data_IF_181235364943
#
_entry.id   IF_181235364943
#
_cell.length_a   1.000
_cell.length_b   1.000
_cell.length_c   1.000
_cell.angle_alpha   90.00
_cell.angle_beta   90.00
_cell.angle_gamma   90.00
#
_symmetry.space_group_name_H-M   'P 1'
#
loop_
_entity.id
_entity.type
_entity.pdbx_description
1 polymer ?
#
# COMPACT_ATOMS: atom_id res chain seq x y z
N UNK A 1 14.51 32.77 -5.16
CA UNK A 1 14.27 32.25 -3.62
C UNK A 1 13.51 31.06 -2.96
N UNK A 2 14.56 30.58 -2.41
CA UNK A 2 14.10 29.13 -1.91
C UNK A 2 13.08 28.68 -1.73
N UNK A 3 12.34 27.54 -2.35
CA UNK A 3 11.07 26.74 -1.40
C UNK A 3 11.00 26.63 -0.02
N UNK A 4 10.67 27.08 1.10
CA UNK A 4 10.52 26.66 2.47
C UNK A 4 9.37 25.58 2.44
N UNK A 5 9.97 24.54 3.63
CA UNK A 5 9.50 23.58 4.07
C UNK A 5 8.71 23.50 5.18
N UNK A 6 7.32 24.30 4.59
CA UNK A 6 6.23 23.84 5.32
C UNK A 6 5.57 22.71 5.39
N UNK A 7 5.05 22.44 6.91
CA UNK A 7 4.37 21.60 7.10
C UNK A 7 3.29 21.92 7.75
N UNK A 8 1.45 21.32 7.48
CA UNK A 8 0.39 21.60 8.42
C UNK A 8 -0.54 20.62 8.85
N UNK A 9 -0.55 20.79 9.75
CA UNK A 9 -1.69 19.48 10.46
C UNK A 9 -2.27 18.31 9.40
N UNK A 10 -2.59 17.60 9.66
CA UNK A 10 -3.79 17.12 9.00
C UNK A 10 -5.46 17.56 8.75
N UNK A 11 -5.49 17.71 7.57
CA UNK A 11 -6.36 18.66 7.25
C UNK A 11 -7.57 17.22 6.58
N UNK A 12 -8.43 17.05 7.08
CA UNK A 12 -9.77 16.09 6.67
C UNK A 12 -10.01 16.93 4.51
N UNK A 13 -9.95 17.82 4.78
CA UNK A 13 -10.23 18.10 3.18
C UNK A 13 -9.28 17.72 2.26
N UNK A 14 -8.24 17.73 2.39
CA UNK A 14 -7.55 17.03 1.79
C UNK A 14 -7.71 15.40 0.61
N UNK A 15 -8.69 15.05 2.12
CA UNK A 15 -9.07 13.96 0.96
C UNK A 15 -10.10 14.37 -0.23
N UNK A 16 -10.94 15.32 0.44
CA UNK A 16 -12.22 15.60 -0.59
C UNK A 16 -11.51 16.81 -2.09
N UNK A 17 -9.97 17.21 -2.01
CA UNK A 17 -9.54 17.41 -2.87
C UNK A 17 -8.97 16.57 -4.06
N UNK A 18 -8.41 15.48 -2.82
CA UNK A 18 -8.26 14.38 -3.71
C UNK A 18 -9.33 13.48 -4.83
N UNK A 19 -10.22 13.82 -4.09
CA UNK A 19 -11.95 12.87 -4.72
C UNK A 19 -11.54 13.65 -5.87
N UNK A 20 -12.11 15.24 -5.44
CA UNK A 20 -12.39 16.36 -7.13
C UNK A 20 -11.09 16.14 -7.66
N UNK A 21 -9.71 16.20 -7.66
CA UNK A 21 -9.31 15.94 -8.93
C UNK A 21 -9.08 14.48 -9.57
N UNK A 22 -9.05 13.32 -8.97
CA UNK A 22 -9.38 11.86 -9.10
C UNK A 22 -10.43 11.79 -10.24
N UNK A 23 -11.21 12.12 -10.11
CA UNK A 23 -12.78 12.72 -10.89
C UNK A 23 -12.21 13.11 -12.58
N UNK A 24 -11.39 14.12 -12.38
CA UNK A 24 -11.19 14.76 -13.85
C UNK A 24 -10.00 13.96 -13.92
N UNK A 25 -8.94 13.29 -13.52
CA UNK A 25 -8.06 12.61 -14.35
C UNK A 25 -8.46 10.80 -14.52
N UNK A 26 -9.79 10.54 -13.96
CA UNK A 26 -9.79 9.49 -14.13
C UNK A 26 -10.68 9.51 -15.99
N UNK A 27 -11.45 10.58 -16.40
CA UNK A 27 -11.45 11.11 -17.62
C UNK A 27 -10.94 10.78 -18.36
N UNK A 28 -9.60 11.92 -18.54
CA UNK A 28 -8.38 12.17 -18.77
C UNK A 28 -7.79 10.87 -19.37
N UNK A 29 -7.30 10.14 -18.34
CA UNK A 29 -6.55 8.95 -18.32
C UNK A 29 -7.60 7.65 -19.26
N UNK A 30 -9.01 7.31 -19.39
CA UNK A 30 -9.11 6.82 -20.55
C UNK A 30 -8.65 6.62 -21.80
N UNK A 31 -8.69 5.77 -22.74
CA UNK A 31 -9.10 4.47 -21.80
C UNK A 31 -8.19 3.43 -21.32
N UNK A 32 -7.01 4.13 -21.51
CA UNK A 32 -6.31 3.33 -20.57
C UNK A 32 -5.56 3.39 -18.94
N UNK A 33 -7.00 4.09 -18.18
CA UNK A 33 -7.12 4.08 -17.00
C UNK A 33 -7.42 2.59 -16.64
N UNK A 34 -6.79 2.17 -15.24
CA UNK A 34 -6.74 0.96 -14.32
C UNK A 34 -7.57 1.40 -12.73
N UNK A 35 -6.61 2.53 -12.35
CA UNK A 35 -6.79 2.61 -10.57
C UNK A 35 -6.68 4.27 -10.70
N UNK A 36 -7.07 4.62 -9.55
CA UNK A 36 -6.77 6.05 -8.74
C UNK A 36 -6.53 5.66 -7.02
N UNK A 37 -5.62 6.06 -7.09
CA UNK A 37 -5.46 6.20 -5.51
C UNK A 37 -4.66 7.43 -4.50
N UNK A 38 -5.11 7.69 -3.43
CA UNK A 38 -4.40 8.86 -2.72
C UNK A 38 -3.36 8.16 -1.90
N UNK A 39 -1.84 9.19 -2.11
CA UNK A 39 -0.97 8.31 -1.74
C UNK A 39 -0.55 9.49 -0.86
N UNK A 40 0.78 8.82 -0.25
CA UNK A 40 1.46 10.17 0.00
C UNK A 40 1.49 10.61 1.23
N UNK A 41 1.58 11.54 2.15
CA UNK A 41 1.48 11.96 3.53
C UNK A 41 0.31 12.63 3.73
N UNK A 42 -1.17 13.08 2.74
CA UNK A 42 -1.82 13.44 3.11
C UNK A 42 -3.04 12.78 3.04
N UNK A 43 -2.76 11.39 2.42
CA UNK A 43 -3.42 10.11 2.05
C UNK A 43 -3.66 9.60 3.92
N UNK A 44 -2.93 9.94 4.73
CA UNK A 44 -2.61 9.59 6.12
C UNK A 44 -3.17 10.44 7.24
N UNK A 45 -4.11 10.05 7.97
CA UNK A 45 -4.79 10.52 9.16
C UNK A 45 -3.71 11.16 9.84
N UNK A 46 -4.07 12.14 11.07
CA UNK A 46 -3.46 12.65 11.93
C UNK A 46 -1.93 12.74 12.05
N UNK A 47 -1.36 12.70 10.70
CA UNK A 47 -0.13 13.17 10.59
C UNK A 47 0.10 14.35 10.05
N UNK A 48 1.52 15.37 10.36
CA UNK A 48 1.15 16.72 9.45
C UNK A 48 2.00 16.35 8.12
N UNK A 49 1.89 17.19 7.56
CA UNK A 49 2.25 16.75 5.89
C UNK A 49 2.18 17.98 5.10
N UNK A 50 3.15 18.20 4.27
CA UNK A 50 3.12 19.49 2.85
C UNK A 50 1.74 19.46 2.26
N UNK A 51 1.07 20.26 2.50
CA UNK A 51 -0.24 20.35 1.81
C UNK A 51 0.12 20.28 0.12
N UNK A 52 0.33 18.91 -0.23
CA UNK A 52 0.37 18.77 -1.70
C UNK A 52 -0.41 17.59 -1.55
N UNK A 53 -1.39 17.13 -2.50
CA UNK A 53 -2.20 16.00 -3.06
C UNK A 53 -1.47 15.15 -3.95
N UNK A 54 -0.68 13.91 -3.39
CA UNK A 54 -0.04 13.31 -4.06
C UNK A 54 -1.71 11.92 -4.69
N UNK A 55 -1.00 11.81 -5.53
CA UNK A 55 -2.07 10.67 -6.18
C UNK A 55 -1.67 10.02 -7.32
N UNK A 56 -1.74 8.69 -7.13
CA UNK A 56 -0.79 7.41 -8.28
C UNK A 56 -2.19 7.13 -8.72
N UNK A 57 -1.70 7.11 -10.38
CA UNK A 57 -2.40 6.76 -11.28
C UNK A 57 -2.10 5.27 -11.97
N UNK A 58 -2.53 4.21 -11.87
CA UNK A 58 -2.22 3.24 -12.60
C UNK A 58 -3.28 3.04 -14.07
N UNK A 59 -2.05 2.58 -14.98
CA UNK A 59 -2.26 2.94 -16.46
C UNK A 59 -1.69 1.29 -16.86
N UNK A 60 -2.58 0.81 -18.19
CA UNK A 60 -2.44 -0.27 -18.90
C UNK A 60 -1.19 -0.60 -19.49
N UNK A 61 -0.39 0.49 -20.42
CA UNK A 61 0.31 1.25 -20.99
C UNK A 61 0.91 2.15 -20.46
N UNK A 62 2.14 2.54 -19.95
CA UNK A 62 2.70 3.56 -19.25
C UNK A 62 3.51 4.58 -20.36
N UNK A 63 3.25 3.91 -22.11
CA UNK A 63 3.34 5.01 -22.87
C UNK A 63 2.93 5.68 -23.78
N UNK A 64 1.39 5.09 -23.41
CA UNK A 64 0.14 6.11 -23.51
C UNK A 64 0.07 7.18 -23.32
N UNK A 65 0.46 7.25 -22.02
CA UNK A 65 0.68 8.42 -21.09
C UNK A 65 0.73 9.71 -21.83
N UNK A 66 2.65 9.43 -22.46
CA UNK A 66 3.22 10.55 -22.85
C UNK A 66 2.20 11.89 -24.42
N UNK A 67 1.16 10.84 -24.73
CA UNK A 67 0.07 11.24 -25.80
C UNK A 67 -1.03 12.30 -25.02
N UNK A 68 -1.12 12.04 -23.72
CA UNK A 68 -2.14 13.01 -23.02
C UNK A 68 -1.54 14.12 -22.23
N UNK A 69 0.24 14.37 -22.63
CA UNK A 69 0.76 15.57 -22.00
C UNK A 69 0.44 17.31 -21.80
N UNK A 70 -0.38 17.18 -23.43
CA UNK A 70 -0.60 18.31 -24.07
C UNK A 70 -2.34 18.48 -22.94
N UNK A 71 -3.06 18.01 -23.33
CA UNK A 71 -4.88 17.75 -22.23
C UNK A 71 -4.11 17.85 -20.75
N UNK A 72 -2.97 17.26 -20.16
CA UNK A 72 -2.45 17.57 -18.81
C UNK A 72 -2.07 18.91 -18.63
N UNK A 73 -1.45 19.65 -19.82
CA UNK A 73 -1.04 21.07 -19.83
C UNK A 73 -2.21 22.35 -19.71
N UNK A 74 -3.13 21.71 -20.45
CA UNK A 74 -4.18 22.58 -20.15
C UNK A 74 -5.15 22.36 -18.73
N UNK A 75 -5.00 21.65 -17.96
CA UNK A 75 -5.80 21.06 -16.59
C UNK A 75 -4.88 21.72 -15.61
N UNK A 76 -3.33 22.43 -16.41
CA UNK A 76 -2.40 23.07 -15.29
C UNK A 76 -1.32 22.36 -15.17
N UNK A 77 -0.86 21.18 -15.30
CA UNK A 77 0.06 20.12 -15.10
C UNK A 77 1.59 20.18 -16.16
N UNK A 78 2.69 20.28 -15.41
CA UNK A 78 3.61 20.00 -16.27
C UNK A 78 4.25 18.46 -15.98
N UNK A 79 4.02 18.38 -17.02
CA UNK A 79 5.14 16.77 -17.35
C UNK A 79 6.20 16.83 -16.96
N UNK A 80 6.82 15.79 -16.56
CA UNK A 80 8.54 15.71 -15.71
C UNK A 80 9.14 14.04 -16.23
N UNK A 81 8.26 13.51 -16.94
CA UNK A 81 8.63 12.16 -17.55
C UNK A 81 8.61 10.96 -16.04
N UNK A 82 9.92 10.80 -16.42
CA UNK A 82 10.25 9.55 -15.06
C UNK A 82 10.99 10.16 -13.77
N UNK A 83 11.51 11.23 -14.05
CA UNK A 83 11.93 12.41 -13.30
C UNK A 83 12.42 11.92 -11.80
N UNK A 84 13.50 10.22 -12.09
CA UNK A 84 14.07 9.57 -11.00
C UNK A 84 13.38 8.22 -10.64
N UNK A 85 12.13 7.93 -10.81
CA UNK A 85 11.76 6.42 -10.79
C UNK A 85 11.60 6.15 -12.59
N UNK A 86 12.20 4.96 -12.63
CA UNK A 86 12.23 4.19 -13.84
C UNK A 86 10.57 3.84 -14.37
N UNK A 87 9.95 3.76 -15.63
CA UNK A 87 8.76 3.28 -15.31
C UNK A 87 7.80 3.96 -14.95
N UNK A 88 8.43 5.21 -14.44
CA UNK A 88 7.22 6.31 -14.04
C UNK A 88 6.51 7.46 -15.15
N UNK A 89 5.43 8.10 -15.02
CA UNK A 89 4.67 9.32 -15.84
C UNK A 89 4.68 10.09 -14.48
N UNK A 90 5.61 11.28 -14.66
CA UNK A 90 5.59 12.54 -13.27
C UNK A 90 4.87 13.48 -13.79
N UNK A 91 3.32 14.12 -13.14
CA UNK A 91 2.79 15.54 -13.29
C UNK A 91 2.89 16.39 -12.23
N UNK A 92 3.38 17.13 -12.21
CA UNK A 92 2.79 18.68 -10.60
C UNK A 92 2.50 19.22 -11.21
N UNK A 93 1.19 19.85 -10.54
CA UNK A 93 0.27 21.28 -10.43
C UNK A 93 0.75 21.68 -9.60
N UNK A 94 0.34 23.25 -10.16
CA UNK A 94 0.97 24.83 -9.20
C UNK A 94 1.97 25.44 -10.56
N UNK A 95 2.83 26.39 -9.30
CA UNK A 95 4.21 26.98 -9.37
C UNK A 95 5.50 26.69 -9.31
N UNK A 96 6.38 26.43 -9.18
CA UNK A 96 7.50 26.39 -9.17
C UNK A 96 7.80 26.78 -7.54
N UNK A 97 7.24 27.66 -6.86
CA UNK A 97 7.11 27.95 -5.76
C UNK A 97 5.88 27.41 -4.66
N UNK A 98 4.90 27.01 -5.60
CA UNK A 98 3.74 26.50 -4.50
C UNK A 98 3.37 25.55 -5.47
N UNK A 99 3.06 24.15 -4.77
CA UNK A 99 3.12 22.73 -6.07
C UNK A 99 1.71 22.84 -5.29
N UNK A 100 0.49 21.76 -5.96
CA UNK A 100 -0.71 21.66 -4.65
C UNK A 100 -0.76 20.22 -5.08
N UNK A 101 -0.46 19.63 -6.85
CA UNK A 101 -0.78 18.09 -6.90
C UNK A 101 0.53 17.46 -7.55
N UNK A 102 0.87 16.43 -7.03
CA UNK A 102 1.63 15.33 -8.18
C UNK A 102 1.21 14.20 -8.31
N UNK A 103 1.47 14.03 -9.39
CA UNK A 103 0.69 12.91 -10.28
C UNK A 103 1.76 11.31 -10.30
N UNK A 104 1.46 10.82 -9.62
CA UNK A 104 2.44 9.61 -9.77
C UNK A 104 1.92 8.26 -10.75
N UNK A 105 1.89 8.27 -11.99
CA UNK A 105 1.55 7.59 -12.88
C UNK A 105 2.55 6.35 -13.35
N UNK A 106 2.07 5.11 -13.10
CA UNK A 106 2.58 3.63 -13.65
C UNK A 106 1.70 2.72 -14.15
N UNK A 107 2.39 1.62 -15.10
CA UNK A 107 1.89 0.66 -15.33
C UNK A 107 1.66 -0.11 -14.37
N UNK A 108 0.36 -0.88 -15.06
CA UNK A 108 -0.35 -2.30 -13.99
C UNK A 108 0.56 -3.07 -13.55
N UNK A 109 0.57 -3.74 -12.38
CA UNK A 109 1.71 -4.74 -12.12
C UNK A 109 3.66 -3.66 -11.70
N UNK A 110 3.40 -2.61 -11.95
CA UNK A 110 4.81 -1.79 -11.15
C UNK A 110 5.18 -2.07 -9.96
N UNK A 111 6.24 -2.43 -9.46
CA UNK A 111 6.54 -2.89 -7.96
C UNK A 111 6.23 -1.25 -7.11
N UNK A 112 6.43 -0.04 -7.31
CA UNK A 112 5.86 1.10 -7.07
C UNK A 112 4.82 1.38 -6.61
N UNK A 113 3.90 0.49 -7.27
CA UNK A 113 2.63 0.53 -7.09
C UNK A 113 1.63 0.27 -5.61
N UNK A 114 2.59 -1.08 -5.03
CA UNK A 114 2.34 -2.00 -4.59
C UNK A 114 3.45 -1.41 -2.90
N UNK A 115 4.58 -0.77 -3.38
CA UNK A 115 5.10 -0.46 -1.97
C UNK A 115 4.62 1.16 -1.58
N UNK A 116 3.79 2.01 -2.87
CA UNK A 116 3.21 3.25 -2.08
C UNK A 116 2.17 2.81 -1.65
N UNK A 117 1.04 2.09 -1.88
CA UNK A 117 0.31 1.22 -0.91
C UNK A 117 0.42 1.05 0.15
N UNK A 118 1.00 0.48 0.42
CA UNK A 118 1.67 -0.72 1.45
C UNK A 118 1.76 -0.16 2.72
N UNK A 119 2.82 1.35 2.48
CA UNK A 119 3.36 2.36 3.11
C UNK A 119 2.26 3.05 3.76
N UNK A 120 1.44 3.23 2.88
CA UNK A 120 0.52 4.56 3.24
C UNK A 120 -0.63 3.54 4.00
N UNK A 121 -1.07 2.17 3.49
CA UNK A 121 -1.82 1.35 4.55
C UNK A 121 -1.72 1.32 5.64
N UNK A 122 0.10 1.20 5.81
CA UNK A 122 1.36 0.32 7.23
C UNK A 122 0.58 1.90 8.31
N UNK A 123 0.76 2.91 7.67
CA UNK A 123 1.03 4.16 8.65
C UNK A 123 -0.56 4.11 9.21
N UNK A 124 -1.67 3.62 8.47
CA UNK A 124 -2.97 4.40 8.74
C UNK A 124 -2.90 3.34 9.77
N UNK A 125 -3.02 1.94 9.69
CA UNK A 125 -3.24 0.92 10.63
C UNK A 125 -1.82 0.94 11.97
N UNK A 126 -1.08 1.74 11.86
CA UNK A 126 -0.17 2.13 12.97
C UNK A 126 -0.13 3.40 13.35
N UNK A 127 -0.60 3.71 14.01
CA UNK A 127 -0.64 5.87 14.42
C UNK A 127 0.54 5.91 15.18
N UNK A 128 1.11 4.82 15.97
CA UNK A 128 2.35 5.00 16.59
C UNK A 128 3.36 5.36 15.53
N UNK A 129 3.65 4.69 14.69
CA UNK A 129 4.80 4.79 13.33
C UNK A 129 4.47 6.24 12.39
N UNK A 130 3.11 6.40 12.79
CA UNK A 130 2.26 7.60 11.42
C UNK A 130 3.07 8.72 12.48
N UNK A 131 3.01 8.54 13.86
CA UNK A 131 3.18 9.89 14.33
C UNK A 131 4.90 10.12 14.41
N UNK A 132 5.55 9.14 15.21
CA UNK A 132 7.30 9.16 15.03
C UNK A 132 7.68 9.66 13.07
N UNK A 133 7.30 9.12 11.99
CA UNK A 133 7.19 9.67 10.78
C UNK A 133 6.53 11.09 10.96
N UNK A 134 5.77 11.69 11.67
CA UNK A 134 5.28 13.10 12.00
C UNK A 134 6.67 13.80 12.38
N UNK A 135 6.75 13.51 13.64
CA UNK A 135 7.61 14.15 14.31
C UNK A 135 9.41 14.56 13.28
N UNK A 136 9.59 13.15 13.01
CA UNK A 136 10.69 13.34 12.12
C UNK A 136 10.63 14.62 10.72
N UNK A 137 9.81 14.45 10.48
CA UNK A 137 9.35 15.44 9.62
C UNK A 137 8.99 16.54 10.11
N UNK A 138 8.82 16.90 10.94
CA UNK A 138 8.97 18.07 11.77
C UNK A 138 10.33 18.82 12.19
N UNK A 139 10.67 17.98 12.51
CA UNK A 139 12.23 18.04 13.52
C UNK A 139 13.20 18.42 11.78
N UNK A 140 13.00 17.77 10.70
CA UNK A 140 14.01 17.91 9.22
C UNK A 140 12.98 19.44 8.66
N UNK A 141 11.98 19.63 8.95
CA UNK A 141 11.62 20.72 7.89
C UNK A 141 11.85 22.01 9.07
N UNK A 142 12.75 21.93 10.48
CA UNK A 142 12.82 22.99 10.86
C UNK A 142 14.20 22.95 10.71
N UNK A 143 14.88 21.85 10.95
CA UNK A 143 16.63 21.58 10.72
C UNK A 143 17.03 22.19 8.61
N UNK A 144 16.08 21.93 7.97
CA UNK A 144 16.56 21.96 6.57
C UNK A 144 15.32 22.93 5.63
N UNK A 145 14.95 24.14 6.65
CA UNK A 145 14.15 25.00 6.03
C UNK A 145 14.15 25.75 4.63
N UNK A 146 15.16 25.74 4.22
CA UNK A 146 15.86 26.45 2.57
C UNK A 146 16.43 25.73 1.85
N UNK A 147 16.42 24.13 2.47
CA UNK A 147 16.80 23.08 1.63
C UNK A 147 16.05 21.79 1.76
N UNK A 148 15.13 22.13 0.71
CA UNK A 148 14.46 21.17 0.26
C UNK A 148 14.50 19.35 -0.16
N UNK A 149 16.13 19.73 -1.13
CA UNK A 149 16.71 18.35 -1.34
C UNK A 149 17.31 17.26 0.25
N UNK A 150 18.02 18.29 1.25
CA UNK A 150 18.71 17.67 2.18
C UNK A 150 16.98 17.24 3.44
N UNK A 151 16.17 18.21 3.39
CA UNK A 151 14.70 17.51 3.61
C UNK A 151 14.41 16.01 3.23
N UNK A 152 14.05 15.93 2.03
CA UNK A 152 13.88 14.72 1.42
C UNK A 152 14.43 13.70 1.59
N UNK A 153 15.88 13.79 1.53
CA UNK A 153 17.06 12.59 1.73
C UNK A 153 17.29 12.47 2.89
N UNK A 154 16.88 13.21 4.07
CA UNK A 154 17.40 12.65 5.35
C UNK A 154 15.87 11.70 5.86
N UNK A 155 15.16 11.92 4.86
CA UNK A 155 13.74 10.68 5.61
C UNK A 155 13.79 9.25 4.92
N UNK A 156 15.24 8.88 4.23
CA UNK A 156 15.68 7.88 3.14
C UNK A 156 15.40 6.79 4.21
N UNK A 157 15.99 6.78 5.19
CA UNK A 157 16.16 5.54 5.96
C UNK A 157 14.78 4.76 6.81
N UNK A 158 14.24 6.26 7.47
CA UNK A 158 12.97 6.26 7.82
C UNK A 158 11.80 5.39 7.19
N UNK A 159 11.83 5.70 5.97
CA UNK A 159 10.89 5.35 4.72
C UNK A 159 11.54 3.61 4.28
N UNK A 160 12.45 4.07 4.27
CA UNK A 160 12.86 2.25 3.72
C UNK A 160 12.48 1.14 5.10
N UNK A 161 12.95 1.55 6.08
CA UNK A 161 12.42 0.64 7.36
C UNK A 161 11.03 0.30 7.66
N UNK A 162 9.98 1.32 6.95
CA UNK A 162 8.61 1.61 6.86
C UNK A 162 8.58 0.58 5.55
N UNK A 163 8.98 0.92 4.55
CA UNK A 163 8.77 -0.03 3.60
C UNK A 163 8.67 -1.35 3.68
N UNK A 164 10.33 -1.82 4.60
CA UNK A 164 10.06 -3.29 5.13
C UNK A 164 9.28 -3.46 5.86
N UNK A 165 8.86 -2.79 7.13
CA UNK A 165 7.84 -3.60 7.69
C UNK A 165 6.28 -3.50 7.27
N UNK A 166 6.21 -2.21 6.41
CA UNK A 166 4.83 -2.59 5.15
C UNK A 166 4.74 -3.53 4.33
N UNK A 167 5.64 -4.09 4.01
CA UNK A 167 5.91 -5.06 2.82
C UNK A 167 5.40 -6.40 3.64
N UNK A 168 6.16 -6.92 4.71
CA UNK A 168 5.66 -7.31 5.79
C UNK A 168 4.24 -7.97 6.41
N UNK A 169 3.94 -6.43 6.65
CA UNK A 169 2.75 -6.76 7.34
C UNK A 169 1.65 -6.85 6.57
N UNK A 170 2.02 -6.21 4.95
CA UNK A 170 1.01 -6.92 3.79
C UNK A 170 0.92 -8.02 3.92
N UNK A 171 1.79 -8.45 3.36
CA UNK A 171 2.12 -10.07 3.13
C UNK A 171 0.76 -10.95 3.95
N UNK A 172 1.17 -10.51 5.40
CA UNK A 172 0.50 -11.14 6.51
C UNK A 172 -0.86 -10.63 7.14
N UNK A 173 -1.20 -9.69 6.43
CA UNK A 173 -2.74 -9.36 6.66
C UNK A 173 -4.12 -10.25 5.87
N UNK A 174 -4.79 -10.03 6.61
CA UNK A 174 -6.09 -11.01 6.11
C UNK A 174 -6.80 -9.96 4.81
N UNK A 175 -6.95 -10.65 3.50
CA UNK A 175 -7.50 -10.00 2.17
C UNK A 175 -9.46 -9.92 2.81
N UNK A 176 -9.55 -9.02 2.67
CA UNK A 176 -11.11 -8.36 3.13
C UNK A 176 -11.74 -8.32 1.92
N UNK A 177 -12.79 -8.43 1.29
CA UNK A 177 -14.08 -8.22 0.75
C UNK A 177 -14.93 -7.79 1.52
N UNK A 178 -16.15 -7.02 0.08
CA UNK A 178 -17.63 -7.18 0.91
C UNK A 178 -18.21 -8.29 1.39
N UNK A 179 -17.31 -9.48 1.06
CA UNK A 179 -18.42 -11.22 2.13
C UNK A 179 -17.24 -12.02 2.68
N UNK A 180 -15.81 -11.46 2.32
CA UNK A 180 -15.14 -12.65 2.81
C UNK A 180 -14.04 -12.03 3.42
N UNK A 181 -13.54 -13.00 4.71
CA UNK A 181 -12.07 -12.60 4.87
C UNK A 181 -11.13 -13.70 4.57
N UNK A 182 -9.77 -13.31 3.98
CA UNK A 182 -9.13 -14.73 3.87
C UNK A 182 -7.60 -14.35 4.67
N UNK A 183 -7.93 -15.25 5.61
CA UNK A 183 -6.53 -15.07 6.65
C UNK A 183 -5.18 -16.30 6.22
N UNK A 184 -4.29 -15.22 5.80
CA UNK A 184 -3.02 -15.86 5.59
C UNK A 184 -2.70 -16.89 6.68
N UNK A 185 -2.60 -18.17 6.71
CA UNK A 185 -2.42 -19.08 7.79
C UNK A 185 -0.42 -18.92 8.11
N UNK A 186 0.31 -18.75 8.90
CA UNK A 186 1.45 -18.55 9.06
C UNK A 186 1.90 -20.73 9.35
N UNK A 187 3.25 -20.51 9.33
CA UNK A 187 3.55 -21.79 8.87
C UNK A 187 3.36 -22.77 10.64
N UNK A 188 3.86 -21.48 11.50
CA UNK A 188 2.93 -22.31 13.31
C UNK A 188 1.66 -22.73 13.45
N UNK A 189 0.65 -22.14 12.59
CA UNK A 189 -0.46 -21.65 12.80
C UNK A 189 -1.30 -23.23 11.77
N UNK A 190 -0.20 -23.39 10.50
CA UNK A 190 -0.60 -24.95 9.91
C UNK A 190 -0.63 -25.93 10.65
N UNK A 191 0.52 -26.05 11.17
CA UNK A 191 1.15 -26.81 12.02
C UNK A 191 0.63 -27.04 13.21
N UNK A 192 0.08 -26.01 13.86
CA UNK A 192 -1.49 -25.75 14.90
C UNK A 192 -2.61 -26.36 14.60
N UNK A 193 -2.90 -26.46 13.32
CA UNK A 193 -4.56 -26.65 12.98
C UNK A 193 -4.09 -28.09 12.62
N UNK A 194 -3.10 -28.63 12.27
CA UNK A 194 -2.85 -30.01 11.50
C UNK A 194 -2.71 -31.09 13.13
N UNK A 195 -2.07 -30.53 14.27
CA UNK A 195 -2.53 -31.04 15.85
C UNK A 195 -3.79 -30.74 16.73
N UNK A 196 -4.13 -29.52 16.55
CA UNK A 196 -5.25 -29.50 17.49
C UNK A 196 -5.61 -27.71 17.27
N UNK A 197 -7.01 -28.04 15.90
CA UNK A 197 -7.73 -27.46 15.34
C UNK A 197 -8.37 -26.47 16.58
N UNK A 198 -8.84 -26.71 17.48
CA UNK A 198 -9.64 -26.13 18.17
C UNK A 198 -9.05 -24.92 19.44
N UNK A 199 -7.13 -25.24 19.33
CA UNK A 199 -5.99 -24.40 19.77
C UNK A 199 -6.16 -22.96 18.80
N UNK A 200 -6.15 -23.99 17.50
CA UNK A 200 -5.92 -23.11 16.61
C UNK A 200 -7.11 -21.99 16.21
N UNK A 201 -8.28 -22.28 16.66
CA UNK A 201 -9.37 -21.56 16.38
C UNK A 201 -9.19 -20.43 17.52
N UNK A 202 -9.12 -20.69 18.88
CA UNK A 202 -9.18 -19.68 20.13
C UNK A 202 -7.38 -19.15 19.55
N UNK A 203 -6.61 -19.37 18.75
CA UNK A 203 -5.11 -18.52 18.57
C UNK A 203 -5.75 -17.00 17.75
N UNK A 204 -7.00 -17.89 16.70
CA UNK A 204 -7.34 -17.00 15.31
C UNK A 204 -8.40 -15.99 16.15
N UNK A 205 -8.98 -16.53 17.62
CA UNK A 205 -10.00 -15.74 17.90
C UNK A 205 -11.29 -16.50 16.85
N UNK A 206 -11.56 -17.20 16.05
CA UNK A 206 -12.41 -17.19 14.77
C UNK A 206 -12.72 -18.99 15.15
N UNK A 207 -14.22 -19.28 15.23
CA UNK A 207 -14.51 -20.28 15.00
C UNK A 207 -14.06 -21.15 13.82
N UNK A 208 -14.17 -22.56 14.11
CA UNK A 208 -13.57 -22.87 12.37
C UNK A 208 -14.35 -23.80 12.66
N UNK A 209 -14.53 -25.00 11.25
CA UNK A 209 -15.31 -26.37 11.31
C UNK A 209 -14.62 -27.35 11.34
N UNK A 210 -14.78 -28.50 12.17
CA UNK A 210 -14.09 -29.37 12.61
C UNK A 210 -13.23 -30.30 11.68
N UNK A 211 -13.67 -30.31 10.11
CA UNK A 211 -13.14 -31.04 9.05
C UNK A 211 -11.96 -30.45 8.89
N UNK A 212 -11.82 -28.97 8.90
CA UNK A 212 -10.85 -28.67 8.34
C UNK A 212 -9.29 -28.93 8.16
N UNK A 213 -8.38 -29.42 8.81
CA UNK A 213 -7.67 -30.15 9.28
C UNK A 213 -7.30 -31.52 9.32
N UNK A 214 -8.89 -32.03 8.81
CA UNK A 214 -8.83 -33.49 8.88
C UNK A 214 -8.68 -34.80 7.48
N UNK A 215 -8.37 -35.87 8.04
CA UNK A 215 -8.47 -36.78 6.47
C UNK A 215 -7.63 -36.19 5.12
N UNK A 216 -8.07 -35.77 4.01
CA UNK A 216 -7.43 -35.90 2.64
C UNK A 216 -6.91 -34.64 2.72
N UNK A 217 -7.03 -33.44 3.34
CA UNK A 217 -6.80 -31.84 3.10
C UNK A 217 -4.95 -32.10 4.15
N UNK A 218 -4.99 -33.41 4.72
CA UNK A 218 -3.71 -33.12 5.95
C UNK A 218 -2.48 -33.21 5.39
N UNK A 219 -2.36 -33.99 4.15
CA UNK A 219 -1.15 -34.08 3.00
C UNK A 219 -0.64 -32.90 2.42
N UNK A 220 -1.81 -32.79 1.78
CA UNK A 220 -1.48 -31.11 1.29
C UNK A 220 -0.77 -30.49 2.05
N UNK A 221 -1.54 -29.66 3.03
CA UNK A 221 -0.66 -28.75 4.30
C UNK A 221 0.77 -29.29 4.57
N UNK A 222 0.76 -30.46 4.97
CA UNK A 222 2.21 -30.77 5.14
C UNK A 222 3.44 -30.59 3.95
N UNK A 223 3.12 -31.01 2.64
CA UNK A 223 3.61 -30.43 1.81
C UNK A 223 4.45 -29.15 1.55
N UNK A 224 2.74 -28.02 1.97
CA UNK A 224 2.84 -27.10 2.02
C UNK A 224 4.08 -26.42 3.17
N UNK A 225 4.12 -26.88 4.29
CA UNK A 225 4.90 -26.84 4.99
C UNK A 225 6.50 -26.87 4.70
N UNK A 226 6.82 -27.96 4.20
CA UNK A 226 7.74 -28.63 3.36
C UNK A 226 8.00 -27.18 2.83
N UNK A 227 7.70 -26.71 1.52
CA UNK A 227 7.77 -25.33 0.62
C UNK A 227 7.75 -24.03 1.40
N UNK A 228 7.33 -24.00 2.75
CA UNK A 228 7.41 -22.60 3.13
C UNK A 228 8.89 -22.71 4.31
N UNK A 229 9.21 -24.20 4.56
CA UNK A 229 10.62 -24.12 5.50
C UNK A 229 11.97 -23.66 4.46
N UNK A 230 12.11 -23.76 3.36
CA UNK A 230 12.64 -23.50 1.86
C UNK A 230 12.56 -22.45 1.84
N UNK A 231 11.82 -21.41 2.10
CA UNK A 231 11.20 -19.85 1.76
C UNK A 231 11.60 -18.78 2.88
N UNK A 232 12.34 -17.95 2.47
CA UNK A 232 11.70 -16.67 3.29
C UNK A 232 10.58 -16.20 3.95
N UNK A 233 10.54 -15.82 5.20
CA UNK A 233 9.21 -15.39 5.77
C UNK A 233 8.12 -14.33 5.47
N UNK A 234 8.91 -13.39 4.46
CA UNK A 234 7.85 -12.44 3.27
C UNK A 234 7.33 -13.17 2.32
N UNK A 235 7.97 -14.36 1.67
CA UNK A 235 7.26 -15.38 0.61
C UNK A 235 6.12 -16.42 1.14
N UNK A 236 6.10 -16.77 2.54
CA UNK A 236 5.26 -17.37 3.10
C UNK A 236 3.65 -16.96 2.99
N UNK A 237 3.19 -16.10 2.35
CA UNK A 237 1.47 -15.60 2.16
C UNK A 237 1.40 -16.57 1.00
N UNK A 238 2.41 -16.42 -0.29
CA UNK A 238 1.88 -17.43 -1.43
C UNK A 238 2.11 -18.52 -1.35
N UNK A 239 2.94 -19.14 -0.33
CA UNK A 239 3.36 -20.35 -0.31
C UNK A 239 2.56 -20.77 0.98
N UNK A 240 1.25 -20.47 1.29
CA UNK A 240 0.31 -20.80 2.59
C UNK A 240 -0.92 -21.07 1.89
N UNK A 241 -1.63 -21.82 3.00
CA UNK A 241 -3.09 -21.82 2.80
C UNK A 241 -4.20 -20.45 3.47
N UNK A 242 -4.95 -20.36 2.61
CA UNK A 242 -5.73 -18.89 3.44
C UNK A 242 -7.01 -19.67 4.13
N UNK A 243 -7.26 -19.36 5.32
CA UNK A 243 -8.26 -19.63 5.92
C UNK A 243 -9.64 -18.45 5.34
N UNK A 244 -10.63 -19.29 4.80
CA UNK A 244 -11.49 -18.57 4.21
C UNK A 244 -12.54 -17.94 5.39
N UNK A 245 -13.11 -17.12 6.03
CA UNK A 245 -14.65 -16.65 6.92
C UNK A 245 -15.30 -15.59 6.27
N UNK A 246 -16.58 -16.39 6.40
CA UNK A 246 -17.68 -15.05 5.90
C UNK A 246 -17.68 -14.02 6.53
N UNK A 247 -17.88 -13.12 6.36
CA UNK A 247 -18.06 -11.71 7.23
C UNK A 247 -19.65 -12.13 8.34
N UNK A 248 -20.35 -12.81 7.67
CA UNK A 248 -21.69 -12.94 8.01
C UNK A 248 -21.76 -14.29 9.04
N UNK A 249 -21.30 -15.10 8.63
CA UNK A 249 -20.86 -15.96 10.16
C UNK A 249 -19.92 -16.23 11.01
N UNK A 250 -18.84 -15.69 10.66
CA UNK A 250 -17.29 -15.02 11.43
C UNK A 250 -16.85 -16.68 11.56
N UNK A 251 -17.42 -17.63 11.22
CA UNK A 251 -16.33 -18.96 10.96
C UNK A 251 -15.75 -19.33 9.57
N UNK A 252 -14.82 -19.98 10.18
CA UNK A 252 -13.60 -20.24 8.89
C UNK A 252 -14.44 -21.67 8.15
N UNK A 253 -14.80 -21.52 7.18
CA UNK A 253 -15.36 -22.60 6.78
C UNK A 253 -15.14 -22.87 5.29
N UNK A 254 -13.31 -23.12 4.78
CA UNK A 254 -12.73 -23.59 3.95
C UNK A 254 -11.09 -23.17 4.02
N UNK A 255 -10.44 -23.53 3.30
CA UNK A 255 -8.98 -22.92 3.02
C UNK A 255 -8.74 -22.81 1.50
N UNK A 256 -8.29 -21.86 0.80
CA UNK A 256 -8.10 -21.58 -0.31
C UNK A 256 -6.27 -21.62 -0.52
N UNK A 257 -5.39 -22.82 -1.03
CA UNK A 257 -4.34 -22.57 -1.61
C UNK A 257 -3.27 -21.69 -2.59
N UNK A 258 -3.36 -21.12 -2.83
CA UNK A 258 -2.14 -20.97 -4.30
C UNK A 258 -1.36 -21.97 -4.51
N UNK A 259 -1.56 -22.08 -6.31
CA UNK A 259 -0.28 -22.83 -6.61
C UNK A 259 0.35 -21.83 -7.27
N UNK A 260 1.70 -21.29 -6.62
CA UNK A 260 2.77 -20.33 -6.74
C UNK A 260 3.85 -20.81 -6.01
N UNK A 261 4.72 -21.44 -5.89
CA UNK A 261 6.30 -21.47 -6.80
C UNK A 261 6.11 -22.94 -7.74
#
# INVERSE_FOLDING_TARGET
MSRQVELKTYDPEWLRQFEVEAERLTAVFQPNFVAIHHVGSTAVPGIKAKPIIDIMVVVRDIEQVDTINETMGQLGYIAKGENGIDGRRYFRKGSDAVHTHHIHTFQDGHPEIARHLSFRDYLIAHPIVAQAYSRLKEDLAQRYKTEPPHYTNSKTDFIHEVDQKAAVWRNHRPIATARLHLHPLTMAQLQTGLDDTARLAQELGISLADDLFTGTVRQPIKKKLEIMADLAEADHPWATYWLIVPKVMGLGIGMAGFKGY
#
